data_IF_602925343667
#
_entry.id   IF_602925343667
#
_cell.length_a   1.000
_cell.length_b   1.000
_cell.length_c   1.000
_cell.angle_alpha   90.00
_cell.angle_beta   90.00
_cell.angle_gamma   90.00
#
_symmetry.space_group_name_H-M   'P 1'
#
loop_
_entity.id
_entity.type
_entity.pdbx_description
1 polymer ?
#
# COMPACT_ATOMS: atom_id res chain seq x y z
N UNK A 1 -8.69 10.25 15.03
CA UNK A 1 -9.85 10.77 15.45
C UNK A 1 -10.42 9.16 15.99
N UNK A 2 -10.22 8.56 15.11
CA UNK A 2 -10.96 7.02 15.31
C UNK A 2 -10.61 6.44 16.55
N UNK A 3 -9.18 6.15 16.33
CA UNK A 3 -8.45 6.20 17.53
C UNK A 3 -8.38 6.43 18.74
N UNK A 4 -9.33 6.96 19.38
CA UNK A 4 -9.40 8.00 20.60
C UNK A 4 -10.83 7.62 20.83
N UNK A 5 -12.20 7.17 19.61
CA UNK A 5 -13.08 6.79 19.63
C UNK A 5 -12.96 4.98 19.99
N UNK A 6 -12.05 4.12 19.41
CA UNK A 6 -11.99 2.72 19.71
C UNK A 6 -11.37 2.45 21.39
N UNK A 7 -10.60 3.74 21.96
CA UNK A 7 -9.91 3.25 23.46
C UNK A 7 -10.83 3.47 23.99
N UNK A 8 -12.43 4.11 24.01
CA UNK A 8 -13.78 4.39 24.62
C UNK A 8 -14.35 2.89 25.02
N UNK A 9 -14.58 2.18 23.80
CA UNK A 9 -15.43 1.19 23.51
C UNK A 9 -15.20 -0.06 24.63
N UNK A 10 -16.48 -0.14 24.98
CA UNK A 10 -16.76 -0.72 26.72
C UNK A 10 -16.84 0.15 27.79
N UNK A 11 -16.10 1.38 27.55
CA UNK A 11 -15.73 2.30 28.87
C UNK A 11 -17.27 3.27 29.09
N UNK A 12 -17.71 3.02 27.59
CA UNK A 12 -18.98 4.52 27.94
C UNK A 12 -19.62 3.87 26.29
N UNK A 13 -20.83 3.68 26.88
CA UNK A 13 -21.67 2.91 25.73
C UNK A 13 -21.94 3.74 24.84
N UNK A 14 -21.90 5.08 25.40
CA UNK A 14 -22.70 6.36 23.93
C UNK A 14 -21.53 6.62 22.88
N UNK A 15 -20.51 6.01 23.05
CA UNK A 15 -19.25 6.21 22.03
C UNK A 15 -19.79 5.02 21.36
N UNK A 16 -19.82 3.55 21.89
CA UNK A 16 -19.98 2.37 20.60
C UNK A 16 -20.99 2.87 19.37
N UNK A 17 -22.23 3.62 19.74
CA UNK A 17 -23.34 4.04 18.76
C UNK A 17 -22.24 4.87 17.65
N UNK A 18 -21.07 5.58 17.85
CA UNK A 18 -20.41 6.08 17.35
C UNK A 18 -19.47 5.32 16.29
N UNK A 19 -19.04 4.19 16.94
CA UNK A 19 -17.95 3.42 16.51
C UNK A 19 -18.85 2.16 15.77
N UNK A 20 -19.68 1.79 15.88
CA UNK A 20 -20.64 1.19 15.22
C UNK A 20 -21.32 2.11 13.88
N UNK A 21 -21.09 3.19 13.79
CA UNK A 21 -21.88 4.21 12.68
C UNK A 21 -21.16 3.55 11.80
N UNK A 22 -22.11 3.06 10.51
CA UNK A 22 -21.81 2.52 9.06
C UNK A 22 -21.07 3.68 8.04
N UNK A 23 -20.98 4.66 8.40
CA UNK A 23 -20.03 6.21 7.84
C UNK A 23 -18.93 5.77 8.07
N UNK A 24 -18.14 5.74 9.84
CA UNK A 24 -16.97 5.08 9.96
C UNK A 24 -16.12 4.17 9.70
N UNK A 25 -17.17 2.67 9.67
CA UNK A 25 -17.15 1.34 9.66
C UNK A 25 -16.35 1.17 8.31
N UNK A 26 -17.21 1.66 7.19
CA UNK A 26 -17.47 1.42 5.75
C UNK A 26 -15.46 1.44 5.00
N UNK A 27 -15.00 2.66 5.56
CA UNK A 27 -13.24 3.00 5.83
C UNK A 27 -12.82 2.54 6.95
N UNK A 28 -12.40 1.72 6.98
CA UNK A 28 -11.71 1.63 8.09
C UNK A 28 -9.72 1.50 8.27
N UNK A 29 -9.54 2.39 8.96
CA UNK A 29 -7.94 2.84 8.85
C UNK A 29 -7.59 2.30 10.21
N UNK A 30 -6.59 1.80 9.82
CA UNK A 30 -5.64 0.97 11.06
C UNK A 30 -3.95 1.35 10.67
N UNK A 31 -3.73 2.49 10.40
CA UNK A 31 -2.35 2.64 10.39
C UNK A 31 -2.17 3.79 11.13
N UNK A 32 -2.63 4.19 12.35
CA UNK A 32 -2.43 5.08 12.92
C UNK A 32 -2.93 5.18 14.74
N UNK A 33 -3.17 3.67 14.64
CA UNK A 33 -3.30 3.01 16.14
C UNK A 33 -2.09 2.23 16.76
N UNK A 34 -1.32 2.31 16.52
CA UNK A 34 0.17 2.78 16.74
C UNK A 34 0.69 4.32 16.92
N UNK A 35 -0.08 4.91 18.11
CA UNK A 35 0.66 5.88 18.46
C UNK A 35 2.08 5.53 18.45
N UNK A 36 2.81 6.84 18.19
CA UNK A 36 3.74 7.15 18.29
C UNK A 36 3.36 7.76 19.86
N UNK A 37 3.43 7.45 20.89
CA UNK A 37 3.42 7.78 22.05
C UNK A 37 4.83 9.22 21.90
N UNK A 38 4.55 10.00 22.51
CA UNK A 38 4.55 11.65 21.92
C UNK A 38 6.54 11.73 22.27
N UNK A 39 6.75 10.88 22.50
CA UNK A 39 8.34 10.82 23.20
C UNK A 39 8.68 9.19 22.91
N UNK A 40 9.82 8.97 22.55
CA UNK A 40 10.91 7.70 22.88
C UNK A 40 10.36 6.26 21.88
N UNK A 41 10.93 5.85 21.66
CA UNK A 41 11.47 4.54 21.57
C UNK A 41 10.97 3.53 22.23
N UNK A 42 10.19 2.78 21.74
CA UNK A 42 10.17 1.57 21.58
C UNK A 42 8.67 1.33 20.95
N UNK A 43 8.58 0.20 19.70
CA UNK A 43 7.24 0.24 18.96
C UNK A 43 7.21 -1.47 20.17
N UNK A 44 6.36 -0.99 21.19
CA UNK A 44 6.44 -1.97 21.65
C UNK A 44 5.17 -2.92 20.94
N UNK A 45 5.66 -4.39 20.64
CA UNK A 45 4.87 -5.15 20.57
C UNK A 45 3.18 -5.61 21.11
N UNK A 46 3.32 -4.79 22.30
CA UNK A 46 2.02 -5.26 22.92
C UNK A 46 1.47 -4.09 22.43
N UNK A 47 0.85 -3.52 21.90
CA UNK A 47 -0.40 -2.51 22.15
C UNK A 47 -1.82 -3.03 21.86
N UNK A 48 -2.06 -3.28 23.73
CA UNK A 48 -3.09 -3.63 24.18
C UNK A 48 -4.40 -3.63 23.81
N UNK A 49 -4.47 -1.77 23.42
CA UNK A 49 -5.25 -1.19 22.74
C UNK A 49 -6.10 -1.90 21.47
N UNK A 50 -5.16 -1.84 20.87
CA UNK A 50 -5.06 -2.20 19.44
C UNK A 50 -5.22 -3.60 19.33
N UNK A 51 -4.66 -4.54 20.09
CA UNK A 51 -5.24 -5.91 20.31
C UNK A 51 -6.80 -6.45 20.96
N UNK A 52 -6.94 -4.70 21.64
CA UNK A 52 -8.28 -5.31 22.17
C UNK A 52 -9.48 -5.09 20.80
N UNK A 53 -8.80 -3.72 20.28
CA UNK A 53 -10.01 -3.56 18.90
C UNK A 53 -9.77 -4.69 17.88
N UNK A 54 -9.08 -5.67 17.20
CA UNK A 54 -8.83 -6.81 16.51
C UNK A 54 -9.44 -7.56 17.41
N UNK A 55 -9.56 -7.87 18.60
CA UNK A 55 -10.14 -9.24 19.50
C UNK A 55 -11.69 -8.71 19.50
N UNK A 56 -12.19 -7.68 19.71
CA UNK A 56 -13.62 -7.16 20.06
C UNK A 56 -14.38 -6.66 19.35
N UNK A 57 -13.65 -5.91 18.58
CA UNK A 57 -14.90 -4.96 17.98
C UNK A 57 -14.82 -5.01 16.22
N UNK A 58 -13.32 -5.99 16.13
CA UNK A 58 -12.95 -6.30 14.80
C UNK A 58 -13.96 -7.07 13.94
N UNK A 59 -14.52 -8.00 15.08
CA UNK A 59 -15.64 -9.17 14.50
C UNK A 59 -16.64 -8.85 14.61
N UNK A 60 -17.12 -7.59 15.30
CA UNK A 60 -18.16 -7.52 15.24
C UNK A 60 -19.01 -6.21 13.88
N UNK A 61 -18.05 -5.48 13.51
CA UNK A 61 -17.53 -4.78 12.39
C UNK A 61 -17.33 -5.18 10.56
N UNK A 62 -16.52 -6.35 10.49
CA UNK A 62 -16.20 -6.89 9.58
C UNK A 62 -16.92 -6.67 7.75
N UNK A 63 -17.97 -7.11 8.50
CA UNK A 63 -19.23 -7.36 7.38
C UNK A 63 -19.79 -6.10 6.54
N UNK A 64 -19.24 -4.66 7.21
CA UNK A 64 -19.68 -3.77 6.61
C UNK A 64 -18.43 -2.52 6.18
N UNK A 65 -17.31 -3.55 6.67
CA UNK A 65 -15.81 -2.74 6.17
C UNK A 65 -15.87 -3.13 4.59
N UNK A 66 -15.26 -1.79 3.51
CA UNK A 66 -15.57 -2.08 2.36
C UNK A 66 -14.09 -1.81 1.80
N UNK A 67 -13.31 -0.68 2.19
CA UNK A 67 -12.28 -0.40 2.35
C UNK A 67 -11.26 -0.49 3.78
N UNK A 68 -10.36 -0.88 3.36
CA UNK A 68 -9.29 -1.30 5.10
C UNK A 68 -7.83 -0.88 4.32
N UNK A 69 -7.80 -0.29 4.97
CA UNK A 69 -6.08 0.58 4.90
C UNK A 69 -4.77 -0.17 6.49
N UNK A 70 -4.50 -0.35 6.22
CA UNK A 70 -3.17 -1.24 6.85
C UNK A 70 -1.52 -0.99 6.65
N UNK A 71 -1.14 -1.20 7.92
CA UNK A 71 0.01 -0.68 7.72
C UNK A 71 0.92 -2.42 7.82
N UNK A 72 2.32 -2.23 7.70
CA UNK A 72 2.81 -3.42 7.73
C UNK A 72 3.23 -4.03 9.17
N UNK A 73 3.13 -3.52 10.21
CA UNK A 73 2.96 -3.68 11.57
C UNK A 73 1.97 -4.26 12.11
N UNK A 74 0.55 -3.58 11.37
CA UNK A 74 -0.95 -3.91 12.01
C UNK A 74 -1.23 -5.12 10.78
N UNK A 75 -0.89 -5.79 9.60
CA UNK A 75 -1.44 -6.18 8.25
C UNK A 75 -1.78 -7.37 8.81
N UNK A 76 -1.02 -8.38 9.78
CA UNK A 76 -1.20 -9.69 10.40
C UNK A 76 -2.19 -9.56 11.09
N UNK A 77 -1.81 -8.87 11.87
CA UNK A 77 -3.06 -9.06 13.08
C UNK A 77 -4.97 -8.29 12.80
N UNK A 78 -4.81 -7.73 11.59
CA UNK A 78 -6.10 -7.14 11.32
C UNK A 78 -6.51 -7.87 10.07
N UNK A 79 -6.11 -8.54 9.35
CA UNK A 79 -5.98 -9.66 8.35
C UNK A 79 -6.65 -10.92 9.36
N UNK A 80 -6.04 -11.63 10.01
CA UNK A 80 -5.81 -13.18 10.48
C UNK A 80 -6.95 -12.96 11.31
N UNK A 81 -7.59 -13.97 10.59
CA UNK A 81 -8.73 -14.66 11.60
C UNK A 81 -9.81 -13.67 10.83
N UNK A 82 -9.90 -12.79 10.25
CA UNK A 82 -10.96 -12.11 9.71
C UNK A 82 -11.39 -12.13 7.98
N UNK A 83 -12.77 -13.01 7.77
CA UNK A 83 -13.12 -12.65 6.23
C UNK A 83 -13.99 -11.73 6.55
N UNK A 84 -13.81 -10.49 5.69
CA UNK A 84 -14.34 -9.36 5.16
C UNK A 84 -14.92 -9.51 4.04
N UNK A 85 -16.14 -10.09 3.62
CA UNK A 85 -16.94 -10.39 2.78
C UNK A 85 -17.30 -8.97 1.91
N UNK A 86 -17.15 -7.66 2.09
CA UNK A 86 -17.25 -6.77 1.40
C UNK A 86 -16.27 -6.08 1.33
N UNK A 87 -14.83 -6.05 1.48
CA UNK A 87 -14.02 -6.06 1.18
C UNK A 87 -13.44 -5.72 -0.17
N UNK A 88 -13.72 -4.56 -0.72
CA UNK A 88 -13.59 -4.34 -2.49
C UNK A 88 -12.03 -3.40 -2.46
N UNK A 89 -11.68 -2.68 -1.49
CA UNK A 89 -10.55 -1.76 -1.28
C UNK A 89 -9.42 -1.49 -0.37
N UNK A 90 -8.44 -2.28 -0.78
CA UNK A 90 -7.13 -2.58 0.11
C UNK A 90 -6.04 -1.18 0.08
N UNK A 91 -5.67 -0.35 1.45
CA UNK A 91 -4.71 0.07 1.20
C UNK A 91 -3.33 -0.62 2.25
N UNK A 92 -2.20 -0.62 1.33
CA UNK A 92 -0.86 -1.31 1.85
C UNK A 92 0.06 -0.12 2.05
N UNK A 93 -0.03 0.21 3.57
CA UNK A 93 1.07 1.89 3.66
C UNK A 93 2.11 1.40 4.29
N UNK A 94 3.03 2.04 4.33
CA UNK A 94 4.13 1.81 4.93
C UNK A 94 4.90 0.29 4.96
N UNK A 95 5.05 0.10 4.21
CA UNK A 95 5.26 -1.46 3.62
C UNK A 95 6.95 -1.26 3.30
N UNK A 96 8.02 -1.83 3.71
CA UNK A 96 9.23 -2.43 2.99
C UNK A 96 8.43 -3.15 2.00
N UNK A 97 9.78 -2.89 1.37
CA UNK A 97 9.64 -3.51 -0.09
C UNK A 97 9.66 -4.98 0.13
N UNK A 98 11.01 -5.92 0.69
CA UNK A 98 10.62 -7.25 0.80
C UNK A 98 9.92 -7.85 2.00
N UNK A 99 9.25 -6.80 2.55
CA UNK A 99 8.51 -7.39 3.61
C UNK A 99 7.06 -7.53 2.85
N UNK A 100 6.69 -6.57 2.08
CA UNK A 100 5.69 -6.77 0.91
C UNK A 100 5.72 -7.73 -0.05
N UNK A 101 6.53 -8.35 -0.87
CA UNK A 101 7.08 -9.40 -1.61
C UNK A 101 6.88 -10.46 -0.37
N UNK A 102 7.46 -10.80 0.20
CA UNK A 102 7.16 -11.37 1.12
C UNK A 102 5.72 -12.02 1.61
N UNK A 103 5.08 -10.92 1.68
CA UNK A 103 3.32 -11.53 1.73
C UNK A 103 2.61 -11.48 0.96
N UNK A 104 3.03 -11.23 -0.23
CA UNK A 104 2.06 -11.04 -1.80
C UNK A 104 2.75 -12.60 -2.15
N UNK A 105 3.71 -13.40 -1.69
CA UNK A 105 3.80 -14.24 -2.30
C UNK A 105 3.75 -15.17 -1.29
N UNK A 106 3.63 -15.35 0.29
CA UNK A 106 3.60 -16.53 1.21
C UNK A 106 2.62 -16.09 2.17
N UNK A 107 1.94 -14.85 2.24
CA UNK A 107 0.70 -14.88 3.20
C UNK A 107 -0.52 -15.14 2.62
N UNK A 108 -1.19 -16.05 2.59
CA UNK A 108 -2.16 -16.89 1.78
C UNK A 108 -3.78 -16.23 2.01
N UNK A 109 -3.78 -15.53 3.27
CA UNK A 109 -4.86 -14.92 3.32
C UNK A 109 -4.85 -13.54 2.85
N UNK A 110 -3.63 -12.75 2.90
CA UNK A 110 -3.74 -11.78 2.11
C UNK A 110 -3.98 -11.74 0.42
N UNK A 111 -3.65 -12.98 0.09
CA UNK A 111 -3.49 -13.60 -1.74
C UNK A 111 -4.93 -14.09 -1.57
N UNK A 112 -5.88 -14.49 -0.86
CA UNK A 112 -7.00 -14.76 -0.87
C UNK A 112 -7.95 -13.46 -1.15
N UNK A 113 -7.56 -12.29 -0.28
CA UNK A 113 -8.19 -11.38 -0.77
C UNK A 113 -7.96 -10.47 -1.90
N UNK A 114 -6.43 -10.34 -2.37
CA UNK A 114 -6.21 -10.09 -3.57
C UNK A 114 -6.78 -11.10 -4.72
N UNK A 115 -6.91 -12.00 -4.49
CA UNK A 115 -7.48 -12.65 -5.60
C UNK A 115 -8.96 -12.61 -5.86
N UNK A 116 -10.05 -12.81 -4.68
CA UNK A 116 -11.11 -12.97 -4.97
C UNK A 116 -12.18 -11.37 -4.95
N UNK A 117 -11.48 -10.18 -3.93
CA UNK A 117 -12.56 -9.55 -3.50
C UNK A 117 -11.73 -7.86 -3.88
N UNK A 118 -10.54 -7.78 -4.13
CA UNK A 118 -9.60 -6.62 -4.34
C UNK A 118 -10.13 -5.92 -5.89
N UNK A 119 -10.88 -5.15 -5.67
CA UNK A 119 -10.89 -4.06 -6.91
C UNK A 119 -9.85 -2.66 -7.23
N UNK A 120 -10.30 -2.39 -6.08
CA UNK A 120 -9.27 -0.88 -5.69
C UNK A 120 -7.69 -1.07 -4.42
N UNK A 121 -6.43 -0.99 -5.42
CA UNK A 121 -5.40 -1.69 -4.56
C UNK A 121 -4.58 -0.11 -4.83
N UNK A 122 -4.04 0.21 -3.24
CA UNK A 122 -3.15 1.31 -3.08
C UNK A 122 -2.03 0.64 -2.16
N UNK A 123 -0.84 0.83 -2.82
CA UNK A 123 0.57 0.25 -2.37
C UNK A 123 1.27 1.82 -2.37
N UNK A 124 1.50 1.40 -0.93
CA UNK A 124 2.83 2.81 0.07
C UNK A 124 3.64 2.06 0.47
N UNK A 125 5.21 1.55 -0.37
CA UNK A 125 6.51 1.08 0.11
C UNK A 125 6.90 2.38 0.57
N UNK A 126 7.49 2.06 1.92
CA UNK A 126 8.41 2.95 2.22
C UNK A 126 9.92 2.38 1.85
N UNK A 127 10.48 3.47 1.36
CA UNK A 127 12.13 3.01 0.75
C UNK A 127 13.37 3.25 1.95
N UNK A 128 13.94 2.73 2.29
CA UNK A 128 15.07 2.81 3.26
C UNK A 128 15.82 3.21 2.35
N UNK A 129 16.76 4.11 2.68
CA UNK A 129 17.80 4.69 1.63
C UNK A 129 18.64 3.57 1.22
N UNK A 130 18.30 2.33 1.56
CA UNK A 130 18.90 1.19 0.79
C UNK A 130 18.36 0.96 -0.74
N UNK A 131 18.83 1.51 -1.86
CA UNK A 131 18.40 1.46 -2.91
C UNK A 131 17.79 -0.11 -3.60
N UNK A 132 16.58 -0.27 -3.49
CA UNK A 132 16.49 -1.73 -3.79
C UNK A 132 16.54 -1.95 -4.71
N UNK A 133 16.75 -3.45 -5.34
CA UNK A 133 16.70 -3.74 -6.84
C UNK A 133 15.52 -2.95 -7.72
N UNK A 134 15.46 -2.63 -9.03
CA UNK A 134 14.36 -2.78 -9.90
C UNK A 134 13.72 -4.20 -10.12
N UNK A 135 14.83 -4.91 -9.89
CA UNK A 135 13.90 -6.76 -9.99
C UNK A 135 12.35 -6.46 -8.93
N UNK A 136 12.94 -6.61 -7.73
CA UNK A 136 11.99 -6.93 -6.79
C UNK A 136 10.62 -5.95 -6.89
N UNK A 137 10.59 -4.75 -7.29
CA UNK A 137 9.65 -3.77 -7.18
C UNK A 137 8.75 -4.32 -8.42
N UNK A 138 9.34 -4.64 -9.76
CA UNK A 138 8.90 -5.21 -11.08
C UNK A 138 8.13 -6.33 -11.05
N UNK A 139 8.82 -7.69 -9.89
CA UNK A 139 8.04 -8.71 -9.70
C UNK A 139 6.95 -8.55 -8.91
N UNK A 140 6.57 -7.86 -8.00
CA UNK A 140 5.73 -7.59 -7.61
C UNK A 140 4.57 -6.58 -7.73
N UNK A 141 5.28 -5.81 -9.06
CA UNK A 141 4.15 -5.20 -9.85
C UNK A 141 3.49 -6.20 -10.49
N UNK A 142 3.88 -7.20 -11.52
CA UNK A 142 3.59 -8.22 -12.09
C UNK A 142 2.95 -9.37 -11.36
N UNK A 143 2.98 -9.75 -9.96
CA UNK A 143 2.53 -10.34 -8.90
C UNK A 143 1.25 -9.91 -8.49
N UNK A 144 1.23 -8.60 -8.14
CA UNK A 144 0.02 -8.19 -7.99
C UNK A 144 -1.15 -7.76 -9.38
N UNK A 145 -0.64 -7.81 -10.39
CA UNK A 145 -1.61 -7.63 -11.69
C UNK A 145 -1.84 -9.09 -11.95
N UNK A 146 -1.21 -10.48 -11.57
CA UNK A 146 -1.58 -11.68 -11.64
C UNK A 146 -2.46 -11.74 -10.39
N UNK A 147 -1.91 -11.53 -9.70
CA UNK A 147 -2.46 -11.88 -8.43
C UNK A 147 -4.52 -11.63 -8.73
N UNK A 148 -4.38 -10.28 -8.59
CA UNK A 148 -5.68 -9.25 -8.71
C UNK A 148 -6.29 -9.34 -9.84
N UNK A 149 -7.27 -10.55 -10.10
CA UNK A 149 -8.60 -10.80 -11.31
C UNK A 149 -9.47 -9.63 -11.30
N UNK A 150 -9.93 -9.35 -10.27
CA UNK A 150 -10.91 -7.84 -10.44
C UNK A 150 -10.68 -6.26 -10.45
N UNK A 151 -9.28 -6.29 -10.64
CA UNK A 151 -8.52 -5.13 -9.98
C UNK A 151 -8.82 -4.52 -10.93
N UNK A 152 -9.15 -2.95 -10.57
CA UNK A 152 -9.79 -1.99 -11.43
C UNK A 152 -9.08 -0.72 -11.56
N UNK A 153 -8.70 -0.63 -9.95
CA UNK A 153 -7.71 0.39 -10.13
C UNK A 153 -6.37 0.29 -9.02
N UNK A 154 -5.48 0.62 -9.46
CA UNK A 154 -3.94 0.37 -8.85
C UNK A 154 -3.27 1.89 -8.61
N UNK A 155 -3.21 1.91 -7.36
CA UNK A 155 -2.28 3.37 -7.49
C UNK A 155 -1.17 2.96 -6.32
N UNK A 156 0.18 3.75 -7.12
CA UNK A 156 1.01 3.07 -5.97
C UNK A 156 1.75 4.59 -5.74
N UNK A 157 1.98 4.98 -4.09
CA UNK A 157 1.97 6.42 -3.90
C UNK A 157 3.08 7.24 -3.73
N UNK A 158 4.67 6.12 -3.89
CA UNK A 158 5.67 6.87 -3.47
C UNK A 158 6.12 6.38 -4.83
N UNK A 159 7.92 6.90 -4.71
CA UNK A 159 8.41 7.62 -6.26
C UNK A 159 8.92 6.01 -6.25
N UNK A 160 9.14 5.24 -7.43
CA UNK A 160 9.91 4.74 -7.98
C UNK A 160 11.71 5.50 -8.85
N UNK A 161 12.28 4.56 -7.68
CA UNK A 161 13.64 5.45 -7.79
C UNK A 161 14.62 4.70 -8.48
N UNK A 162 14.31 3.98 -9.71
CA UNK A 162 14.64 3.23 -11.05
C UNK A 162 13.80 3.00 -12.36
N UNK A 163 14.69 2.62 -13.59
CA UNK A 163 13.78 2.31 -14.48
C UNK A 163 13.28 0.85 -14.05
N UNK A 164 12.27 1.16 -13.38
CA UNK A 164 11.81 -0.93 -13.12
C UNK A 164 11.12 -1.75 -14.42
N UNK A 165 11.24 -0.71 -15.41
CA UNK A 165 10.80 -1.87 -16.85
C UNK A 165 12.15 -1.66 -17.82
N UNK A 166 12.80 -0.68 -18.08
CA UNK A 166 13.70 -0.58 -19.12
C UNK A 166 15.22 -1.54 -18.62
N UNK A 167 15.79 -2.06 -17.49
CA UNK A 167 16.55 -2.99 -17.28
C UNK A 167 16.26 -4.00 -17.40
N UNK A 168 15.05 -4.68 -17.74
CA UNK A 168 14.40 -5.78 -18.05
C UNK A 168 14.23 -6.89 -19.31
N UNK A 169 15.27 -7.62 -19.66
CA UNK A 169 15.23 -8.97 -19.90
C UNK A 169 14.43 -9.67 -19.93
N UNK A 170 13.59 -9.26 -19.12
CA UNK A 170 13.11 -10.61 -18.52
C UNK A 170 12.05 -11.46 -19.72
N UNK A 171 12.63 -12.35 -20.18
CA UNK A 171 11.51 -13.26 -20.33
C UNK A 171 10.04 -12.91 -20.12
N UNK A 172 8.86 -12.76 -21.23
CA UNK A 172 7.72 -12.20 -21.14
C UNK A 172 7.21 -12.14 -20.00
N UNK A 173 7.34 -12.09 -18.80
CA UNK A 173 6.84 -12.04 -17.47
C UNK A 173 4.92 -11.69 -18.25
N UNK A 174 4.36 -12.42 -18.36
CA UNK A 174 2.93 -13.12 -19.37
C UNK A 174 1.83 -12.68 -18.41
N UNK A 175 2.07 -11.10 -17.55
CA UNK A 175 0.98 -10.33 -16.71
C UNK A 175 -0.08 -10.01 -17.66
N UNK A 176 -1.10 -10.21 -17.61
CA UNK A 176 -2.34 -9.30 -18.30
C UNK A 176 -3.27 -9.01 -17.29
N UNK A 177 -3.74 -8.23 -17.38
CA UNK A 177 -4.73 -7.30 -16.67
C UNK A 177 -6.15 -6.96 -17.85
N UNK A 178 -7.17 -7.72 -17.14
CA UNK A 178 -8.19 -7.54 -18.03
C UNK A 178 -9.16 -6.40 -17.56
N UNK A 179 -9.03 -5.69 -16.01
CA UNK A 179 -9.69 -5.42 -15.16
C UNK A 179 -9.37 -3.76 -14.89
N UNK A 180 -8.00 -3.44 -14.73
CA UNK A 180 -7.80 -2.54 -14.71
C UNK A 180 -7.85 -1.43 -15.56
N UNK A 181 -8.30 -0.50 -15.39
CA UNK A 181 -9.30 0.93 -15.78
C UNK A 181 -7.85 2.18 -15.25
N UNK A 182 -7.63 2.06 -14.05
CA UNK A 182 -7.14 2.89 -13.60
C UNK A 182 -5.79 2.85 -13.22
N UNK A 183 -4.76 3.55 -13.66
CA UNK A 183 -3.11 3.17 -13.43
C UNK A 183 -2.51 4.05 -12.53
N UNK A 184 -2.24 4.18 -11.24
CA UNK A 184 -1.46 5.77 -10.56
C UNK A 184 -0.29 5.18 -10.14
N UNK A 185 0.79 6.22 -10.87
CA UNK A 185 2.37 5.61 -10.48
C UNK A 185 2.87 6.93 -10.14
N UNK A 186 4.29 7.17 -9.78
CA UNK A 186 4.88 7.65 -9.59
C UNK A 186 6.41 7.35 -9.92
N UNK A 187 6.95 7.61 -10.71
CA UNK A 187 8.05 7.79 -11.47
C UNK A 187 9.45 8.60 -11.53
N UNK A 188 10.22 8.18 -11.76
CA UNK A 188 11.75 9.18 -12.19
C UNK A 188 11.83 9.55 -13.55
N UNK A 189 11.77 8.86 -14.56
CA UNK A 189 11.48 8.73 -15.77
C UNK A 189 10.46 8.63 -16.93
N UNK A 190 9.78 9.21 -17.63
CA UNK A 190 8.87 8.85 -17.89
C UNK A 190 8.95 7.59 -19.40
N UNK A 191 10.07 7.06 -19.54
CA UNK A 191 10.67 6.22 -20.02
C UNK A 191 10.03 4.73 -19.63
N UNK A 192 10.62 4.72 -18.03
CA UNK A 192 9.92 3.81 -17.28
C UNK A 192 8.43 3.49 -17.30
N UNK A 193 7.96 4.24 -17.92
CA UNK A 193 6.52 3.94 -17.93
C UNK A 193 5.83 3.59 -19.61
N UNK A 194 6.94 3.30 -20.28
CA UNK A 194 6.75 3.33 -21.78
C UNK A 194 6.34 1.95 -21.92
N UNK A 195 7.17 1.05 -21.12
CA UNK A 195 6.85 -1.06 -21.53
C UNK A 195 5.53 -1.14 -20.62
N UNK A 196 5.14 -0.50 -19.75
CA UNK A 196 3.49 -0.81 -19.75
C UNK A 196 2.20 -0.65 -20.64
N UNK A 197 2.78 0.15 -21.55
CA UNK A 197 2.16 0.72 -22.61
C UNK A 197 1.77 -0.11 -24.04
N UNK A 198 2.83 -1.08 -23.26
CA UNK A 198 2.54 -2.21 -24.69
C UNK A 198 1.86 -3.18 -25.18
N UNK A 199 0.75 -2.95 -25.03
CA UNK A 199 -0.60 -3.62 -24.83
C UNK A 199 -0.78 -4.89 -23.76
N UNK A 200 -0.16 -5.15 -22.98
CA UNK A 200 0.06 -6.14 -21.43
C UNK A 200 -1.49 -5.05 -20.43
N UNK A 201 -1.71 -4.34 -20.51
CA UNK A 201 -2.75 -3.34 -19.81
C UNK A 201 -3.91 -3.26 -20.68
N UNK A 202 -4.47 -4.18 -21.66
CA UNK A 202 -5.63 -3.80 -22.87
C UNK A 202 -6.94 -2.79 -21.94
N UNK A 203 -7.64 -2.82 -21.02
CA UNK A 203 -8.55 -2.33 -20.63
C UNK A 203 -8.13 -0.95 -20.07
N UNK A 204 -7.01 -0.31 -20.00
CA UNK A 204 -6.58 0.63 -19.35
C UNK A 204 -6.98 1.81 -19.90
N UNK A 205 -7.61 2.68 -19.30
CA UNK A 205 -8.41 4.03 -19.32
C UNK A 205 -7.58 4.64 -19.03
N UNK A 206 -7.15 5.50 -18.04
CA UNK A 206 -6.67 5.91 -17.29
C UNK A 206 -5.50 5.72 -16.69
N UNK A 207 -4.56 6.47 -17.09
CA UNK A 207 -2.91 6.34 -17.11
C UNK A 207 -2.17 7.26 -16.23
N UNK A 208 -1.98 7.75 -14.94
CA UNK A 208 -1.95 8.99 -13.74
C UNK A 208 -0.03 8.74 -13.13
N UNK A 209 0.43 9.34 -14.28
CA UNK A 209 2.11 9.16 -13.72
C UNK A 209 2.23 10.83 -13.48
N UNK A 210 2.70 10.73 -11.59
CA UNK A 210 3.79 11.59 -11.68
C UNK A 210 5.27 11.36 -11.80
N UNK A 211 6.07 12.66 -12.01
CA UNK A 211 7.29 12.50 -12.39
C UNK A 211 8.13 13.22 -11.05
N UNK A 212 9.53 12.88 -10.69
CA UNK A 212 10.12 13.48 -9.69
C UNK A 212 11.22 13.89 -10.74
N UNK A 213 11.05 14.99 -11.36
CA UNK A 213 12.26 16.23 -11.77
C UNK A 213 13.13 16.34 -10.63
N UNK A 214 14.13 15.36 -10.59
CA UNK A 214 15.81 16.07 -9.74
C UNK A 214 15.88 16.89 -10.12
N UNK A 215 16.11 18.03 -9.67
CA UNK A 215 17.11 19.06 -10.66
C UNK A 215 18.28 19.15 -10.18
N UNK A 216 19.33 18.42 -11.34
CA UNK A 216 20.43 18.10 -10.78
C UNK A 216 21.33 19.55 -10.20
N UNK A 217 21.36 19.00 -8.80
CA UNK A 217 21.89 20.46 -7.96
C UNK A 217 23.63 19.65 -8.29
N UNK A 218 23.90 19.31 -9.29
CA UNK A 218 25.35 18.88 -9.29
C UNK A 218 26.04 20.23 -9.98
N UNK A 219 25.70 21.71 -10.03
CA UNK A 219 25.94 22.93 -9.85
C UNK A 219 27.39 22.83 -9.07
N UNK A 220 28.31 22.35 -9.42
CA UNK A 220 29.55 23.11 -8.58
C UNK A 220 30.09 23.81 -9.41
N UNK A 221 29.79 24.99 -7.96
CA UNK A 221 30.16 26.22 -8.25
C UNK A 221 31.63 26.20 -8.28
N UNK A 222 32.14 26.10 -8.89
CA UNK A 222 33.26 26.04 -9.88
C UNK A 222 34.00 27.83 -9.66
N UNK A 223 34.16 28.25 -7.77
CA UNK A 223 35.09 29.04 -7.58
C UNK A 223 36.08 29.64 -8.02
N UNK A 224 36.70 29.34 -9.25
CA UNK A 224 37.65 29.87 -9.92
C UNK A 224 37.82 31.78 -9.19
N UNK A 225 38.62 32.11 -8.60
CA UNK A 225 39.52 32.68 -8.07
C UNK A 225 40.43 32.78 -9.56
N UNK A 226 40.17 33.81 -10.13
CA UNK A 226 41.29 34.29 -10.83
C UNK A 226 41.87 35.31 -9.90
N UNK A 227 43.35 35.16 -9.49
CA UNK A 227 44.75 36.13 -9.02
C UNK A 227 45.08 36.62 -10.19
N UNK A 228 45.14 37.55 -10.42
CA UNK A 228 46.24 38.19 -11.94
C UNK A 228 47.76 38.55 -11.22
#
# INVERSE_FOLDING_TARGET
MVDVLYSFVDINQRFDQLVFDPFYIRNLNMTFMMMKSFYDRMYSKNNHVFDKICKNVLPKIYHQINELIVEQNSMERVLHNINYPQLYSLALLDFSENVLFNHLTSNEILRKFLIEQIAHLKVDINYEPVEPSSETLAMMFALILSLCKQLIKLNFCKWFHRAIFCTFNLSPINFKSLTLTTLKMNVKSFDDCLYLLDGRLNCLSKLIIGIKIIADTSGTIDNTEKTA
#
